data_IF_023444841875
#
_entry.id   IF_023444841875
#
_cell.length_a   1.000
_cell.length_b   1.000
_cell.length_c   1.000
_cell.angle_alpha   90.00
_cell.angle_beta   90.00
_cell.angle_gamma   90.00
#
_symmetry.space_group_name_H-M   'P 1'
#
loop_
_entity.id
_entity.type
_entity.pdbx_description
1 polymer ?
#
# COMPACT_ATOMS: atom_id res chain seq x y z
N UNK A 1 -3.68 29.70 18.39
CA UNK A 1 -3.38 29.35 16.79
C UNK A 1 -4.26 28.25 16.70
N UNK A 2 -4.99 28.29 15.49
CA UNK A 2 -6.24 27.14 15.33
C UNK A 2 -5.85 25.92 14.64
N UNK A 3 -5.59 24.62 15.64
CA UNK A 3 -4.74 23.61 15.04
C UNK A 3 -5.82 22.82 13.96
N UNK A 4 -5.91 23.14 12.89
CA UNK A 4 -6.64 22.64 12.05
C UNK A 4 -6.39 21.23 11.73
N UNK A 5 -7.01 20.46 11.98
CA UNK A 5 -7.06 19.14 11.92
C UNK A 5 -6.99 18.59 10.58
N UNK A 6 -5.61 18.45 10.60
CA UNK A 6 -5.15 18.19 8.81
C UNK A 6 -6.10 16.78 8.40
N UNK A 7 -7.04 16.50 8.07
CA UNK A 7 -7.48 14.99 7.83
C UNK A 7 -6.92 14.35 6.16
N UNK A 8 -6.57 15.15 5.71
CA UNK A 8 -6.02 14.82 4.34
C UNK A 8 -4.81 14.16 4.55
N UNK A 9 -4.94 13.10 3.81
CA UNK A 9 -3.87 11.97 3.77
C UNK A 9 -2.75 12.63 3.28
N UNK A 10 -2.31 13.23 2.26
CA UNK A 10 -1.26 13.79 1.63
C UNK A 10 -0.60 15.13 2.65
N UNK A 11 -1.67 15.55 2.91
CA UNK A 11 -1.20 16.77 3.92
C UNK A 11 -0.54 16.33 5.62
N UNK A 12 -0.56 15.11 5.74
CA UNK A 12 -0.42 14.42 7.13
C UNK A 12 0.93 13.67 6.74
N UNK A 13 0.83 12.85 5.53
CA UNK A 13 2.00 12.62 5.11
C UNK A 13 3.20 13.50 4.97
N UNK A 14 3.11 14.40 4.57
CA UNK A 14 4.07 15.72 4.08
C UNK A 14 4.65 16.38 5.40
N UNK A 15 3.38 16.92 6.38
CA UNK A 15 3.82 17.16 7.83
C UNK A 15 4.67 16.13 8.31
N UNK A 16 4.47 14.76 8.36
CA UNK A 16 5.40 13.29 8.95
C UNK A 16 6.43 13.38 8.60
N UNK A 17 6.73 13.70 7.48
CA UNK A 17 8.24 13.76 6.49
C UNK A 17 8.73 14.74 7.12
N UNK A 18 8.25 15.97 6.93
CA UNK A 18 8.72 16.92 7.96
C UNK A 18 9.32 16.73 9.44
N UNK A 19 8.16 16.54 9.86
CA UNK A 19 8.91 15.64 11.49
C UNK A 19 10.05 14.77 11.22
N UNK A 20 10.26 13.79 10.60
CA UNK A 20 10.95 12.81 10.57
C UNK A 20 12.26 12.96 10.34
N UNK A 21 12.22 14.22 8.93
CA UNK A 21 13.57 14.46 8.39
C UNK A 21 14.10 15.75 9.36
N UNK A 22 13.31 16.72 10.51
CA UNK A 22 13.87 17.48 11.66
C UNK A 22 14.15 16.74 12.85
N UNK A 23 13.88 15.24 13.06
CA UNK A 23 14.11 14.78 14.02
C UNK A 23 15.21 13.91 14.05
N UNK A 24 15.36 13.40 13.11
CA UNK A 24 16.80 12.70 12.19
C UNK A 24 18.29 13.29 11.94
N UNK A 25 17.92 14.71 11.84
CA UNK A 25 19.18 15.66 11.57
C UNK A 25 19.62 15.92 12.82
N UNK A 26 19.14 15.48 14.20
CA UNK A 26 19.78 15.61 15.28
C UNK A 26 20.60 14.52 15.58
N UNK A 27 20.76 13.39 15.01
CA UNK A 27 21.12 12.43 15.34
C UNK A 27 23.10 12.37 15.28
N UNK A 28 23.27 13.63 14.94
CA UNK A 28 25.21 14.08 15.04
C UNK A 28 25.91 13.46 13.60
N UNK A 29 25.07 13.00 13.07
CA UNK A 29 25.60 12.86 11.56
C UNK A 29 25.68 13.96 10.39
N UNK A 30 26.81 13.79 9.90
CA UNK A 30 27.19 15.14 8.79
C UNK A 30 26.43 14.98 7.77
N UNK A 31 25.83 14.32 7.97
CA UNK A 31 24.46 13.77 6.25
C UNK A 31 23.29 13.83 6.84
N UNK A 32 23.14 13.68 8.12
CA UNK A 32 21.65 12.97 8.41
C UNK A 32 21.28 12.28 8.01
N UNK A 33 20.60 11.22 8.73
CA UNK A 33 20.45 10.06 8.33
C UNK A 33 19.18 10.08 7.23
N UNK A 34 19.85 8.90 6.43
CA UNK A 34 18.57 8.71 5.07
C UNK A 34 17.58 7.86 5.40
N UNK A 35 17.18 8.06 7.09
CA UNK A 35 16.14 7.09 7.27
C UNK A 35 15.00 7.59 6.83
N UNK A 36 13.67 6.84 6.91
CA UNK A 36 12.31 7.26 6.56
C UNK A 36 11.19 5.89 6.30
N UNK A 37 10.42 6.43 6.34
CA UNK A 37 9.10 4.92 6.20
C UNK A 37 8.37 5.14 4.63
N UNK A 38 7.75 3.69 4.38
CA UNK A 38 7.07 3.43 3.26
C UNK A 38 5.85 3.34 4.03
N UNK A 39 4.74 3.77 2.93
CA UNK A 39 3.37 3.92 3.94
C UNK A 39 2.60 4.13 2.87
N UNK A 40 0.90 3.71 3.17
CA UNK A 40 0.13 3.94 2.60
C UNK A 40 -1.17 4.74 3.69
N UNK A 41 -1.24 5.99 3.94
CA UNK A 41 -2.53 6.61 4.50
C UNK A 41 -3.56 6.14 3.96
N UNK A 42 -4.76 5.61 4.15
CA UNK A 42 -6.57 5.51 3.82
C UNK A 42 -7.05 6.28 4.44
N UNK A 43 -7.89 7.26 4.06
CA UNK A 43 -9.15 7.93 4.94
C UNK A 43 -10.20 7.64 4.05
N UNK A 44 -11.18 6.95 4.65
CA UNK A 44 -12.62 7.03 4.49
C UNK A 44 -14.17 7.98 4.46
N UNK A 45 -14.60 8.25 3.70
CA UNK A 45 -15.47 9.21 4.13
C UNK A 45 -16.64 8.31 5.23
N UNK A 46 -17.23 9.18 6.03
CA UNK A 46 -18.05 8.69 6.93
C UNK A 46 -19.08 7.16 6.56
N UNK A 47 -19.65 7.39 5.27
CA UNK A 47 -20.52 6.36 4.82
C UNK A 47 -20.08 5.45 3.81
N UNK A 48 -18.50 5.68 3.67
CA UNK A 48 -17.52 4.62 3.28
C UNK A 48 -17.39 4.92 1.60
N UNK A 49 -18.20 5.27 1.02
CA UNK A 49 -18.52 5.64 -0.64
C UNK A 49 -17.40 6.72 -0.93
N UNK A 50 -16.13 6.99 -0.48
CA UNK A 50 -15.15 7.31 -1.01
C UNK A 50 -13.54 7.00 -0.10
N UNK A 51 -13.16 6.96 -0.83
CA UNK A 51 -11.84 7.27 -0.18
C UNK A 51 -10.62 7.99 -1.15
N UNK A 52 -9.93 8.20 0.19
CA UNK A 52 -9.01 9.54 -0.11
C UNK A 52 -7.58 9.35 0.30
N UNK A 53 -6.19 9.34 -0.05
CA UNK A 53 -5.28 8.43 0.18
C UNK A 53 -3.98 8.96 -0.68
N UNK A 54 -3.07 8.83 0.26
CA UNK A 54 -1.60 9.13 0.10
C UNK A 54 -0.61 7.96 0.37
N UNK A 55 0.20 7.40 -0.77
CA UNK A 55 0.77 6.44 -1.00
C UNK A 55 2.28 6.83 -0.86
N UNK A 56 3.60 6.35 -0.32
CA UNK A 56 5.02 6.42 -0.26
C UNK A 56 5.66 5.05 -0.43
N UNK A 57 6.14 4.51 -1.87
CA UNK A 57 6.69 3.83 -2.31
C UNK A 57 5.40 2.22 -2.38
N UNK A 58 4.92 2.39 -1.30
CA UNK A 58 4.14 0.46 -1.46
C UNK A 58 2.36 1.33 -2.30
N UNK A 59 1.99 0.75 -3.58
CA UNK A 59 0.74 0.67 -4.26
C UNK A 59 -0.12 0.39 -3.28
N UNK A 60 -1.42 0.78 -3.87
CA UNK A 60 -3.06 0.61 -2.84
C UNK A 60 -3.35 0.17 -4.45
N UNK A 61 -4.64 -0.66 -3.67
CA UNK A 61 -5.24 -1.94 -4.53
C UNK A 61 -6.64 -1.96 -4.64
N UNK A 62 -7.33 -1.76 -5.51
CA UNK A 62 -9.09 -2.27 -5.25
C UNK A 62 -9.24 -3.17 -6.21
N UNK A 63 -9.96 -4.29 -5.52
CA UNK A 63 -10.34 -5.96 -6.02
C UNK A 63 -11.78 -5.86 -6.03
N UNK A 64 -12.24 -6.09 -6.96
CA UNK A 64 -14.24 -6.27 -7.25
C UNK A 64 -13.80 -6.90 -8.15
N UNK A 65 -14.71 -8.36 -8.45
CA UNK A 65 -14.91 -8.90 -9.77
C UNK A 65 -16.04 -8.71 -10.41
N UNK A 66 -16.80 -7.83 -9.80
CA UNK A 66 -18.41 -7.08 -10.50
C UNK A 66 -18.34 -5.73 -10.81
N UNK A 67 -17.06 -5.41 -10.93
CA UNK A 67 -17.01 -3.93 -11.01
C UNK A 67 -16.32 -3.85 -12.08
N UNK A 68 -16.98 -3.25 -13.18
CA UNK A 68 -16.94 -2.53 -14.67
C UNK A 68 -16.43 -1.35 -15.41
N UNK A 69 -16.21 -0.50 -14.34
CA UNK A 69 -15.43 0.63 -14.32
C UNK A 69 -14.42 0.83 -13.73
N UNK A 70 -12.30 1.06 -13.64
CA UNK A 70 -11.94 1.37 -12.94
C UNK A 70 -11.58 3.05 -12.80
N UNK A 71 -10.95 3.89 -11.73
CA UNK A 71 -10.73 5.12 -11.68
C UNK A 71 -10.19 5.41 -12.60
N UNK A 72 -10.12 6.54 -13.34
CA UNK A 72 -9.50 7.31 -13.97
C UNK A 72 -7.83 7.09 -14.02
N UNK A 73 -7.29 7.64 -12.24
CA UNK A 73 -5.95 7.43 -12.14
C UNK A 73 -5.76 6.12 -11.65
N UNK A 74 -5.87 5.21 -11.90
CA UNK A 74 -5.81 3.72 -11.68
C UNK A 74 -4.96 2.57 -12.73
N UNK A 75 -4.60 1.86 -12.67
CA UNK A 75 -4.14 0.99 -13.88
C UNK A 75 -5.00 -0.23 -13.74
N UNK A 76 -6.05 -0.58 -14.34
CA UNK A 76 -6.65 -1.73 -13.97
C UNK A 76 -5.52 -3.03 -14.28
N UNK A 77 -5.64 -4.46 -13.62
CA UNK A 77 -5.13 -5.92 -13.56
C UNK A 77 -5.94 -6.75 -13.63
N UNK A 78 -5.80 -8.19 -14.25
CA UNK A 78 -6.29 -9.06 -14.18
C UNK A 78 -7.63 -8.97 -15.43
N UNK A 79 -6.57 -8.61 -16.70
CA UNK A 79 -7.66 -8.67 -18.15
C UNK A 79 -8.37 -7.43 -17.88
N UNK A 80 -8.40 -6.52 -16.70
CA UNK A 80 -9.12 -5.27 -16.82
C UNK A 80 -10.81 -5.64 -16.30
N UNK A 81 -10.82 -6.62 -15.42
CA UNK A 81 -11.76 -7.25 -14.78
C UNK A 81 -12.14 -7.21 -13.27
N UNK A 82 -10.66 -7.74 -13.05
CA UNK A 82 -10.91 -8.33 -11.32
C UNK A 82 -10.17 -7.26 -10.75
N UNK A 83 -9.33 -6.05 -10.80
CA UNK A 83 -8.64 -5.19 -9.90
C UNK A 83 -8.11 -3.92 -10.53
N UNK A 84 -7.73 -2.89 -9.82
CA UNK A 84 -7.20 -2.08 -10.46
C UNK A 84 -5.94 -1.17 -9.61
N UNK A 85 -4.87 -0.68 -9.73
CA UNK A 85 -3.59 -0.54 -9.24
C UNK A 85 -3.30 1.20 -8.79
N UNK A 86 -3.07 1.71 -7.81
CA UNK A 86 -2.35 3.50 -7.75
C UNK A 86 -1.46 3.16 -7.41
N UNK A 87 -0.37 3.94 -8.53
CA UNK A 87 0.72 4.01 -8.42
C UNK A 87 1.18 4.88 -7.36
N UNK A 88 2.26 4.55 -6.33
CA UNK A 88 2.75 5.20 -4.96
C UNK A 88 3.07 6.70 -5.92
N UNK A 89 3.86 7.70 -5.13
CA UNK A 89 4.78 8.48 -5.00
C UNK A 89 5.99 7.56 -4.92
N UNK A 90 7.39 7.43 -5.90
CA UNK A 90 8.55 6.99 -5.88
C UNK A 90 9.25 7.71 -4.52
N UNK A 91 8.92 8.22 -3.54
CA UNK A 91 9.36 8.45 -2.27
C UNK A 91 9.24 8.23 -1.01
N UNK A 92 10.28 7.87 -0.53
CA UNK A 92 9.75 7.60 1.05
C UNK A 92 8.99 8.90 2.02
N UNK A 93 8.77 8.48 3.39
CA UNK A 93 8.27 9.51 4.11
C UNK A 93 9.12 9.72 5.39
N UNK A 94 10.16 10.38 4.62
CA UNK A 94 11.89 10.89 5.07
C UNK A 94 12.38 11.35 4.26
N UNK A 95 14.06 11.71 4.61
CA UNK A 95 14.78 12.08 3.39
C UNK A 95 15.10 11.85 2.25
N UNK A 96 14.83 12.73 1.28
CA UNK A 96 14.89 11.94 -0.34
C UNK A 96 15.33 13.41 -1.16
N UNK A 97 15.61 12.67 -2.06
CA UNK A 97 16.11 13.87 -3.42
C UNK A 97 15.24 14.77 -3.70
N UNK A 98 13.95 14.49 -3.30
CA UNK A 98 12.82 15.31 -3.54
C UNK A 98 11.97 14.90 -2.12
N UNK A 99 12.15 15.69 -0.98
CA UNK A 99 11.87 16.03 -0.22
C UNK A 99 10.94 16.79 0.30
N UNK A 100 11.11 17.99 -0.96
CA UNK A 100 10.42 19.24 -0.94
C UNK A 100 8.92 18.63 -2.21
N UNK A 101 8.71 17.64 -2.91
CA UNK A 101 8.36 16.94 -3.28
C UNK A 101 6.67 16.92 -2.56
N UNK A 102 5.49 17.32 -2.71
CA UNK A 102 4.18 16.66 -2.06
C UNK A 102 3.58 15.61 -2.81
N UNK A 103 3.19 14.56 -1.39
CA UNK A 103 2.49 13.85 -1.72
C UNK A 103 1.34 13.79 -2.64
N UNK A 104 1.21 13.11 -3.63
CA UNK A 104 -0.16 13.48 -4.32
C UNK A 104 -1.68 12.38 -3.56
N UNK A 105 -2.55 13.59 -3.62
CA UNK A 105 -4.19 12.97 -3.19
C UNK A 105 -4.27 12.59 -3.97
N UNK A 106 -4.94 11.58 -3.84
CA UNK A 106 -5.42 10.69 -4.58
C UNK A 106 -6.95 10.43 -3.94
N UNK A 107 -8.12 10.38 -4.93
CA UNK A 107 -9.11 10.26 -4.39
C UNK A 107 -10.31 9.35 -5.45
N UNK A 108 -11.03 8.54 -5.03
CA UNK A 108 -11.74 7.52 -5.45
C UNK A 108 -13.32 7.30 -4.92
N UNK A 109 -14.25 6.80 -5.62
CA UNK A 109 -15.47 6.54 -5.01
C UNK A 109 -15.72 5.01 -5.00
N UNK A 110 -16.21 4.43 -4.06
CA UNK A 110 -15.84 2.96 -3.88
C UNK A 110 -17.73 2.17 -4.34
N UNK A 111 -17.45 1.16 -4.66
CA UNK A 111 -18.31 0.25 -5.04
C UNK A 111 -18.75 -0.63 -3.77
N UNK A 112 -20.25 -1.10 -3.68
CA UNK A 112 -20.71 -1.83 -3.27
C UNK A 112 -19.47 -3.89 -3.34
N UNK A 113 -18.58 -3.97 -2.24
CA UNK A 113 -17.65 -5.54 -2.77
C UNK A 113 -16.62 -5.03 -2.82
N UNK A 114 -16.30 -3.30 -3.41
CA UNK A 114 -14.91 -3.20 -3.56
C UNK A 114 -13.61 -3.92 -2.16
N UNK A 115 -12.66 -4.77 -2.61
CA UNK A 115 -11.85 -4.91 -1.53
C UNK A 115 -10.86 -3.96 -1.52
N UNK A 116 -10.11 -3.13 -1.24
CA UNK A 116 -9.23 -2.10 -0.52
C UNK A 116 -7.99 -3.32 -0.21
N UNK A 117 -6.71 -3.23 -0.91
CA UNK A 117 -5.42 -3.52 -0.24
C UNK A 117 -4.67 -2.43 -0.34
N UNK A 118 -3.50 -2.23 1.32
CA UNK A 118 -2.12 -2.04 1.18
C UNK A 118 -1.73 -2.88 1.66
N UNK A 119 -0.09 -2.69 1.45
CA UNK A 119 1.08 -3.77 1.65
C UNK A 119 2.41 -2.93 2.22
N UNK A 120 3.18 -3.64 3.20
CA UNK A 120 4.52 -3.78 2.47
C UNK A 120 4.90 -4.65 1.83
N UNK A 121 6.46 -4.30 1.53
CA UNK A 121 6.86 -4.85 0.24
C UNK A 121 7.40 -6.47 0.30
N UNK A 122 7.58 -6.68 1.59
CA UNK A 122 7.97 -8.19 2.41
C UNK A 122 7.47 -9.38 1.63
N UNK A 123 5.55 -9.04 1.49
CA UNK A 123 5.70 -9.83 0.59
C UNK A 123 5.98 -10.45 -0.73
N UNK A 124 5.92 -9.35 -1.55
CA UNK A 124 6.31 -9.72 -2.84
C UNK A 124 8.04 -9.86 -3.07
N UNK A 125 8.64 -9.41 -2.07
CA UNK A 125 10.03 -9.32 -2.25
C UNK A 125 10.65 -10.77 -1.43
N UNK A 126 9.43 -11.63 -0.77
CA UNK A 126 10.19 -12.90 -0.23
C UNK A 126 10.51 -13.91 -1.13
N UNK A 127 11.73 -14.72 -0.72
CA UNK A 127 12.55 -15.62 -1.99
C UNK A 127 11.51 -16.79 -1.62
N UNK A 128 11.21 -17.24 -2.37
CA UNK A 128 10.60 -18.90 -2.32
C UNK A 128 10.45 -19.73 -4.00
N UNK A 129 9.51 -20.84 -3.35
CA UNK A 129 9.47 -22.07 -4.83
C UNK A 129 10.48 -22.73 -4.98
N UNK A 130 10.47 -23.87 -6.15
CA UNK A 130 11.36 -24.53 -6.04
C UNK A 130 12.54 -23.75 -6.89
N UNK A 131 12.49 -22.89 -7.60
CA UNK A 131 13.68 -22.03 -7.72
C UNK A 131 14.30 -21.14 -7.19
N UNK A 132 13.91 -21.16 -5.72
CA UNK A 132 14.78 -19.92 -4.95
C UNK A 132 14.39 -18.42 -5.11
N UNK A 133 13.13 -17.74 -5.70
CA UNK A 133 12.35 -16.85 -6.59
C UNK A 133 12.12 -15.63 -5.63
N UNK A 134 11.89 -14.52 -5.82
CA UNK A 134 11.46 -13.47 -5.18
C UNK A 134 9.57 -14.28 -6.03
N UNK A 135 8.79 -13.72 -4.80
CA UNK A 135 7.22 -13.61 -5.21
C UNK A 135 6.58 -12.95 -5.98
N UNK A 136 7.13 -11.43 -6.47
CA UNK A 136 6.81 -10.52 -7.17
C UNK A 136 5.39 -9.96 -7.12
N UNK A 137 5.11 -8.80 -7.32
CA UNK A 137 3.88 -8.03 -7.16
C UNK A 137 2.84 -8.40 -8.13
N UNK A 138 3.09 -9.14 -8.91
CA UNK A 138 2.39 -9.95 -9.91
C UNK A 138 1.58 -11.02 -9.22
N UNK A 139 2.44 -12.10 -8.77
CA UNK A 139 1.79 -13.05 -8.21
C UNK A 139 0.51 -13.21 -7.01
N UNK A 140 1.09 -11.91 -6.52
CA UNK A 140 0.73 -11.29 -5.45
C UNK A 140 -0.98 -10.47 -5.89
N UNK A 141 -0.91 -9.77 -7.22
CA UNK A 141 -2.16 -9.11 -7.43
C UNK A 141 -2.99 -10.18 -8.12
N UNK A 142 -2.25 -11.83 -8.66
CA UNK A 142 -3.48 -12.62 -9.19
C UNK A 142 -3.83 -13.81 -7.68
N UNK A 143 -3.20 -13.54 -6.85
CA UNK A 143 -3.98 -14.43 -5.88
C UNK A 143 -4.79 -13.64 -5.16
N UNK A 144 -4.92 -12.31 -5.10
CA UNK A 144 -6.13 -11.18 -4.49
C UNK A 144 -7.42 -11.14 -5.47
N UNK A 145 -6.85 -11.53 -6.61
CA UNK A 145 -7.95 -11.67 -7.57
C UNK A 145 -9.21 -13.01 -7.48
N UNK A 146 -8.06 -13.85 -7.31
CA UNK A 146 -8.55 -15.03 -6.98
C UNK A 146 -9.25 -15.19 -5.25
N UNK A 147 -8.92 -14.29 -4.42
CA UNK A 147 -9.84 -14.28 -3.18
C UNK A 147 -10.59 -13.62 -3.06
N UNK A 148 -10.62 -12.48 -3.70
CA UNK A 148 -11.05 -10.93 -3.00
C UNK A 148 -13.02 -11.59 -3.22
N UNK A 149 -13.54 -12.29 -3.79
CA UNK A 149 -15.06 -13.12 -3.56
C UNK A 149 -15.24 -13.87 -2.02
N UNK A 150 -14.19 -14.11 -1.15
CA UNK A 150 -14.09 -14.67 -0.17
C UNK A 150 -14.68 -14.03 1.15
N UNK A 151 -14.66 -14.24 2.46
CA UNK A 151 -14.82 -13.90 3.59
C UNK A 151 -13.43 -12.85 3.70
N UNK A 152 -13.56 -11.50 4.30
CA UNK A 152 -12.06 -11.03 4.58
C UNK A 152 -11.53 -12.00 5.75
N UNK A 153 -11.84 -12.78 6.82
CA UNK A 153 -10.94 -13.77 7.35
C UNK A 153 -10.70 -14.80 6.07
N UNK A 154 -11.61 -15.04 5.74
CA UNK A 154 -10.63 -16.35 4.45
C UNK A 154 -9.73 -15.75 3.80
N UNK A 155 -9.84 -14.81 3.51
CA UNK A 155 -8.94 -13.92 2.93
C UNK A 155 -7.41 -13.84 3.56
N UNK A 156 -7.37 -13.40 4.40
CA UNK A 156 -6.48 -13.55 5.36
C UNK A 156 -5.33 -14.74 5.47
N UNK A 157 -6.39 -15.69 5.94
CA UNK A 157 -6.22 -17.33 5.84
C UNK A 157 -5.12 -17.51 4.38
N UNK A 158 -5.78 -17.18 3.40
CA UNK A 158 -5.24 -17.57 2.08
C UNK A 158 -4.19 -16.78 2.02
N UNK A 159 -3.80 -15.48 2.16
CA UNK A 159 -2.74 -14.97 2.27
C UNK A 159 -1.24 -15.23 2.95
N UNK A 160 -1.53 -16.22 4.36
CA UNK A 160 -1.13 -16.46 4.94
C UNK A 160 -0.44 -17.81 4.38
N UNK A 161 -1.37 -18.71 3.69
CA UNK A 161 -0.81 -20.23 3.73
C UNK A 161 -0.42 -20.18 2.43
N UNK A 162 -0.67 -18.96 1.37
CA UNK A 162 0.14 -18.88 0.74
C UNK A 162 1.62 -18.19 0.23
N UNK A 163 1.56 -17.15 1.41
CA UNK A 163 3.05 -16.48 2.03
C UNK A 163 4.00 -17.62 2.32
N UNK A 164 3.44 -18.70 3.48
CA UNK A 164 4.24 -20.18 4.42
C UNK A 164 4.57 -21.00 2.97
N UNK A 165 3.68 -21.07 1.99
CA UNK A 165 3.95 -22.12 0.99
C UNK A 165 4.86 -21.45 -0.35
N UNK A 166 4.79 -20.32 -0.23
CA UNK A 166 5.95 -20.06 -0.88
C UNK A 166 7.48 -19.95 -0.41
N UNK A 167 7.22 -19.40 1.31
CA UNK A 167 8.68 -19.30 1.37
C UNK A 167 9.46 -20.77 1.58
N UNK A 168 8.48 -21.38 2.05
CA UNK A 168 8.88 -22.56 2.71
C UNK A 168 9.92 -22.61 3.40
N UNK A 169 10.70 -23.20 3.40
CA UNK A 169 12.01 -22.90 4.57
C UNK A 169 12.87 -22.06 4.85
N UNK A 170 12.95 -21.45 3.34
CA UNK A 170 13.43 -20.02 3.27
C UNK A 170 13.23 -19.04 4.10
N UNK A 171 14.05 -18.51 4.62
CA UNK A 171 14.70 -17.18 6.01
C UNK A 171 13.30 -16.23 5.15
N UNK A 172 12.38 -15.55 6.11
CA UNK A 172 12.08 -13.98 5.75
C UNK A 172 12.75 -13.27 5.72
N UNK A 173 12.28 -12.55 4.82
CA UNK A 173 13.81 -10.92 4.17
C UNK A 173 13.00 -9.73 4.78
N UNK A 174 12.20 -9.35 5.10
CA UNK A 174 11.35 -8.40 5.63
C UNK A 174 10.49 -8.43 6.24
N UNK A 175 9.91 -7.45 6.99
CA UNK A 175 8.87 -7.57 7.75
C UNK A 175 7.08 -7.54 6.65
N UNK A 176 6.29 -8.20 7.19
CA UNK A 176 5.07 -8.80 6.16
C UNK A 176 3.86 -7.60 6.76
N UNK A 177 3.34 -6.85 6.52
CA UNK A 177 2.05 -6.24 7.02
C UNK A 177 1.15 -6.46 5.33
N UNK A 178 -0.63 -6.85 5.53
CA UNK A 178 -1.26 -6.67 4.37
C UNK A 178 -2.15 -5.91 5.24
N UNK A 179 -2.94 -5.46 4.54
CA UNK A 179 -4.54 -4.59 5.77
C UNK A 179 -5.26 -4.93 4.17
N UNK A 180 -6.62 -5.28 4.20
CA UNK A 180 -7.56 -5.54 3.49
C UNK A 180 -8.77 -5.03 4.17
N UNK A 181 -9.66 -4.22 3.85
CA UNK A 181 -10.88 -3.81 4.14
C UNK A 181 -11.96 -3.59 2.83
N UNK A 182 -12.72 -4.33 2.93
CA UNK A 182 -14.13 -4.38 2.55
C UNK A 182 -15.08 -3.37 2.54
N UNK A 183 -16.12 -3.35 1.87
CA UNK A 183 -17.27 -2.13 1.37
C UNK A 183 -18.60 -2.68 1.27
#
# INVERSE_FOLDING_TARGET
MVNTEKTEPNQILNQTRKIIIERLRKDGSTEGGKDGMDCSLLVFNQDRTQLSFAAANNPVFIVNPNRTEWPVNSLPFGEGRGGAEFKPDKMPVGKHDNDEESFTLNTTVLQKGDVIYTLTDGFPDQFGGDKGKKYMIKNLKELLLQIAHLPVLEQEQKLAEEFDKWKGENEQVDDVCIIGVRI
#
